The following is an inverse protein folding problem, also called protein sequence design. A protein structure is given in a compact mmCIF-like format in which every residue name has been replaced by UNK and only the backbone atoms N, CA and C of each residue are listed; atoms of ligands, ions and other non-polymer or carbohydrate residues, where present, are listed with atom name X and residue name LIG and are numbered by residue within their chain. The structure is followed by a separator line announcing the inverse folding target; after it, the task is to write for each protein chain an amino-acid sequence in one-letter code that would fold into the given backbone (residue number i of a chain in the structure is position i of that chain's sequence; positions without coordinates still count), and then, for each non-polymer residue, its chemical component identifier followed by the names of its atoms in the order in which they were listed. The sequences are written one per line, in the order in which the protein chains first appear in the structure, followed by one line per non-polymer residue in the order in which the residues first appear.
data_IF_735624172595
#
_entry.id   IF_735624172595
#
_cell.length_a   1.000
_cell.length_b   1.000
_cell.length_c   1.000
_cell.angle_alpha   90.00
_cell.angle_beta   90.00
_cell.angle_gamma   90.00
#
_symmetry.space_group_name_H-M   'P 1'
#
loop_
_entity.id
_entity.type
_entity.pdbx_description
1 polymer ?
#
# COMPACT_ATOMS: atom_id res chain seq x y z
N UNK A 1 12.96 22.75 -36.65
CA UNK A 1 12.70 24.36 -35.65
C UNK A 1 11.81 23.49 -33.83
N UNK A 2 12.10 22.13 -33.86
CA UNK A 2 11.52 21.65 -32.50
C UNK A 2 12.76 21.12 -31.64
N UNK A 3 13.67 20.96 -32.23
CA UNK A 3 14.76 19.82 -31.82
C UNK A 3 15.12 20.28 -30.22
N UNK A 4 14.92 21.61 -29.99
CA UNK A 4 15.78 22.08 -28.60
C UNK A 4 14.81 21.92 -27.74
N UNK A 5 13.32 21.59 -27.49
CA UNK A 5 12.59 22.18 -26.69
C UNK A 5 12.75 20.86 -25.45
N UNK A 6 13.29 19.34 -26.43
CA UNK A 6 13.41 18.19 -25.51
C UNK A 6 15.04 18.58 -24.60
N UNK A 7 15.95 18.97 -25.42
CA UNK A 7 16.94 19.35 -24.45
C UNK A 7 17.20 20.61 -23.64
N UNK A 8 16.10 21.71 -23.87
CA UNK A 8 15.57 22.62 -22.59
C UNK A 8 15.12 21.78 -21.28
N UNK A 9 14.21 21.17 -21.68
CA UNK A 9 13.93 20.19 -20.50
C UNK A 9 14.81 19.44 -19.93
N UNK A 10 15.82 18.92 -20.65
CA UNK A 10 17.00 17.62 -19.94
C UNK A 10 17.94 18.78 -19.41
N UNK A 11 18.03 20.10 -20.05
CA UNK A 11 18.87 20.66 -19.04
C UNK A 11 18.62 21.61 -17.83
N UNK A 12 17.44 21.54 -17.92
CA UNK A 12 16.44 21.94 -16.60
C UNK A 12 16.40 21.33 -15.36
N UNK A 13 16.21 19.60 -15.74
CA UNK A 13 16.10 18.61 -14.83
C UNK A 13 17.46 18.25 -14.63
N UNK A 14 18.32 18.56 -15.62
CA UNK A 14 19.95 18.17 -15.00
C UNK A 14 20.50 19.93 -14.23
N UNK A 15 20.39 20.76 -14.37
CA UNK A 15 20.32 21.74 -13.39
C UNK A 15 19.45 21.54 -11.81
N UNK A 16 18.34 21.06 -11.92
CA UNK A 16 17.40 20.48 -10.85
C UNK A 16 18.67 19.52 -9.69
N UNK A 17 18.63 18.80 -10.74
CA UNK A 17 19.53 17.35 -10.21
C UNK A 17 20.88 17.42 -9.51
N UNK A 18 21.78 18.70 -10.16
CA UNK A 18 22.46 18.96 -9.67
C UNK A 18 22.77 19.73 -8.24
N UNK A 19 21.70 20.84 -8.15
CA UNK A 19 21.02 21.28 -7.12
C UNK A 19 20.11 20.77 -5.71
N UNK A 20 19.60 19.90 -6.34
CA UNK A 20 19.39 18.66 -5.50
C UNK A 20 19.87 17.90 -4.89
N UNK A 21 20.52 17.43 -6.08
CA UNK A 21 21.13 15.82 -5.93
C UNK A 21 20.31 14.51 -6.40
N UNK A 22 21.08 14.08 -6.99
CA UNK A 22 20.00 12.64 -7.88
C UNK A 22 19.59 12.03 -6.73
N UNK A 23 19.96 11.94 -5.79
CA UNK A 23 19.07 11.48 -4.41
C UNK A 23 17.65 12.00 -3.84
N UNK A 24 17.74 13.32 -3.71
CA UNK A 24 16.75 14.16 -3.42
C UNK A 24 15.16 14.41 -4.15
N UNK A 25 16.06 14.35 -5.12
CA UNK A 25 14.58 13.96 -6.58
C UNK A 25 13.22 13.10 -6.64
N UNK A 26 14.51 11.55 -6.91
CA UNK A 26 13.49 10.79 -6.34
C UNK A 26 12.55 10.26 -4.56
N UNK A 27 13.30 10.93 -3.93
CA UNK A 27 12.96 10.72 -2.75
C UNK A 27 11.42 11.49 -2.13
N UNK A 28 11.94 12.73 -3.03
CA UNK A 28 11.05 13.75 -2.89
C UNK A 28 9.40 13.49 -3.73
N UNK A 29 10.29 12.86 -4.85
CA UNK A 29 8.68 12.40 -5.55
C UNK A 29 8.06 10.87 -5.26
N UNK A 30 8.91 9.93 -4.37
CA UNK A 30 8.44 9.30 -3.54
C UNK A 30 7.77 9.25 -2.66
N UNK A 31 7.78 10.63 -1.87
CA UNK A 31 7.03 11.22 -0.72
C UNK A 31 5.72 11.82 -1.25
N UNK A 32 6.00 12.47 -2.40
CA UNK A 32 4.83 13.54 -2.88
C UNK A 32 4.14 12.22 -3.42
N UNK A 33 4.16 11.40 -4.26
CA UNK A 33 3.74 9.93 -4.68
C UNK A 33 2.84 9.39 -4.03
N UNK A 34 3.51 9.29 -2.47
CA UNK A 34 2.66 8.37 -1.42
C UNK A 34 1.20 9.15 -1.28
N UNK A 35 1.66 10.47 -0.83
CA UNK A 35 0.52 11.59 -0.57
C UNK A 35 -0.41 11.99 -1.49
N UNK A 36 -0.20 11.77 -3.04
CA UNK A 36 -0.68 12.36 -4.37
C UNK A 36 -1.96 10.84 -4.27
N UNK A 37 -1.31 9.77 -4.06
CA UNK A 37 -2.00 8.63 -3.69
C UNK A 37 -3.40 8.68 -3.08
N UNK A 38 -2.82 9.01 -1.81
CA UNK A 38 -3.94 9.00 -0.77
C UNK A 38 -5.05 9.94 -0.90
N UNK A 39 -4.68 11.49 -1.21
CA UNK A 39 -5.53 12.07 -1.80
C UNK A 39 -6.44 11.97 -3.06
N UNK A 40 -5.63 10.94 -4.23
CA UNK A 40 -6.78 10.79 -5.34
C UNK A 40 -7.38 9.31 -4.75
N UNK A 41 -6.91 8.40 -3.71
CA UNK A 41 -7.88 7.32 -3.50
C UNK A 41 -9.80 8.52 -3.15
N UNK A 42 -8.96 9.03 -1.97
CA UNK A 42 -10.14 9.50 -1.45
C UNK A 42 -11.02 10.14 -2.56
N UNK A 43 -10.64 11.26 -2.95
CA UNK A 43 -10.93 12.23 -4.11
C UNK A 43 -11.66 11.28 -5.11
N UNK A 44 -10.97 10.37 -5.56
CA UNK A 44 -11.80 8.93 -6.11
C UNK A 44 -13.16 8.14 -5.74
N UNK A 45 -12.92 8.00 -4.05
CA UNK A 45 -13.92 7.56 -3.77
C UNK A 45 -15.39 8.66 -3.46
N UNK A 46 -15.25 9.97 -3.67
CA UNK A 46 -16.29 10.81 -3.65
C UNK A 46 -16.75 10.87 -4.82
N UNK A 47 -15.76 10.73 -5.91
CA UNK A 47 -16.54 10.99 -7.61
C UNK A 47 -17.45 9.71 -7.85
N UNK A 48 -16.96 8.57 -7.32
CA UNK A 48 -17.39 7.28 -7.62
C UNK A 48 -18.31 6.81 -6.99
N UNK A 49 -18.67 7.48 -5.72
CA UNK A 49 -19.88 7.45 -4.67
C UNK A 49 -21.12 8.11 -5.47
N UNK A 50 -20.61 9.15 -6.30
CA UNK A 50 -21.55 9.84 -6.93
C UNK A 50 -22.16 8.89 -8.55
N UNK A 51 -21.73 7.99 -8.40
CA UNK A 51 -21.73 7.16 -9.48
C UNK A 51 -22.26 5.58 -9.51
N UNK A 52 -21.98 5.25 -8.01
CA UNK A 52 -21.97 3.62 -7.51
C UNK A 52 -23.01 3.62 -6.53
N UNK A 53 -24.04 4.20 -6.50
CA UNK A 53 -25.17 4.07 -5.76
C UNK A 53 -26.14 2.80 -6.22
N UNK A 54 -25.70 1.75 -7.12
CA UNK A 54 -26.33 0.74 -7.50
C UNK A 54 -25.48 -0.79 -7.81
N UNK A 55 -24.44 -0.79 -6.67
CA UNK A 55 -23.98 -2.24 -7.08
C UNK A 55 -23.11 -2.58 -5.84
N UNK A 56 -24.04 -3.26 -5.30
CA UNK A 56 -23.17 -4.19 -3.59
C UNK A 56 -22.05 -5.10 -3.89
N UNK A 57 -21.47 -5.01 -3.49
CA UNK A 57 -20.38 -6.90 -3.26
C UNK A 57 -20.01 -7.64 -4.15
N UNK A 58 -18.83 -8.30 -3.66
CA UNK A 58 -18.76 -9.51 -3.57
C UNK A 58 -17.93 -9.82 -2.20
N UNK A 59 -18.67 -10.65 -0.99
CA UNK A 59 -18.06 -11.22 0.21
C UNK A 59 -16.85 -12.31 0.05
N UNK A 60 -15.32 -11.91 0.34
CA UNK A 60 -14.24 -12.61 -0.11
C UNK A 60 -14.54 -13.61 1.41
N UNK A 61 -15.14 -14.81 1.24
CA UNK A 61 -14.88 -15.76 1.84
C UNK A 61 -13.99 -16.44 1.64
N UNK A 62 -11.98 -15.72 2.44
CA UNK A 62 -11.20 -16.84 2.20
C UNK A 62 -11.29 -18.18 3.70
N UNK A 63 -11.58 -18.92 3.31
CA UNK A 63 -11.52 -20.45 4.24
C UNK A 63 -9.81 -20.38 4.00
N UNK A 64 -9.31 -20.41 5.06
CA UNK A 64 -7.50 -20.80 5.13
C UNK A 64 -7.92 -22.53 6.16
N UNK A 65 -7.26 -23.17 5.76
CA UNK A 65 -7.77 -24.59 6.57
C UNK A 65 -6.45 -24.77 7.84
N UNK A 66 -7.56 -24.42 8.91
CA UNK A 66 -6.31 -24.36 10.40
C UNK A 66 -6.30 -25.75 10.99
N UNK A 67 -4.88 -26.58 10.19
CA UNK A 67 -4.51 -28.08 10.49
C UNK A 67 -3.10 -27.70 11.39
N UNK A 68 -3.00 -28.34 12.13
CA UNK A 68 -2.01 -29.05 12.71
C UNK A 68 -1.20 -28.05 13.72
N UNK A 69 -1.05 -28.55 15.21
CA UNK A 69 0.04 -28.97 16.06
C UNK A 69 -0.71 -29.28 17.08
N UNK A 70 -0.91 -30.69 16.76
CA UNK A 70 -1.14 -31.15 18.29
C UNK A 70 0.67 -31.58 19.12
N UNK A 71 0.51 -31.22 20.12
CA UNK A 71 1.88 -30.96 20.80
C UNK A 71 2.25 -30.28 22.15
N UNK A 72 1.55 -31.21 23.21
CA UNK A 72 1.84 -31.19 24.45
C UNK A 72 0.51 -31.66 25.11
N UNK A 73 1.47 -32.94 25.51
CA UNK A 73 0.99 -34.30 26.41
C UNK A 73 0.57 -33.54 28.21
N UNK A 74 -0.32 -33.20 28.58
CA UNK A 74 -0.44 -32.90 29.89
C UNK A 74 -0.45 -34.37 30.83
N UNK A 75 0.54 -34.45 31.08
CA UNK A 75 1.29 -35.99 31.91
C UNK A 75 0.46 -35.41 33.22
N UNK A 76 0.10 -35.78 34.03
CA UNK A 76 0.30 -36.16 35.02
C UNK A 76 -0.09 -35.02 36.49
N UNK A 77 -1.08 -35.74 37.07
CA UNK A 77 -2.12 -35.32 38.36
C UNK A 77 -2.99 -35.93 38.31
N UNK A 78 -2.77 -37.52 38.80
CA UNK A 78 -4.12 -38.13 39.09
C UNK A 78 -4.04 -37.80 40.57
N UNK A 79 -6.04 -38.06 41.24
CA UNK A 79 -5.82 -37.97 42.59
C UNK A 79 -5.38 -37.10 43.52
N UNK A 80 -6.74 -36.72 43.71
CA UNK A 80 -7.04 -36.44 45.69
C UNK A 80 -8.09 -35.29 45.86
N UNK A 81 -9.65 -36.25 46.61
CA UNK A 81 -10.49 -36.03 47.18
C UNK A 81 -11.88 -35.88 46.42
N UNK A 82 -12.45 -36.71 46.82
CA UNK A 82 -14.23 -36.46 46.94
C UNK A 82 -14.66 -37.59 46.03
N UNK A 83 -15.69 -38.25 46.11
CA UNK A 83 -16.50 -39.47 47.38
C UNK A 83 -16.64 -40.54 47.36
#
# INVERSE_FOLDING_TARGET
MLENRTLEIIIIAAVVLLLFGAKRLPDAARGLGKSLRIFKSEVSAMKTDSAQATTAAPRSVAAGPIEDVTGHPVTESASIIQS
#
